data_IF_721632619558
#
_entry.id   IF_721632619558
#
_cell.length_a   1.000
_cell.length_b   1.000
_cell.length_c   1.000
_cell.angle_alpha   90.00
_cell.angle_beta   90.00
_cell.angle_gamma   90.00
#
_symmetry.space_group_name_H-M   'P 1'
#
loop_
_entity.id
_entity.type
_entity.pdbx_description
1 polymer ?
#
# COMPACT_ATOMS: atom_id res chain seq x y z
N UNK A 1 20.45 -13.97 17.87
CA UNK A 1 20.37 -13.70 16.39
C UNK A 1 19.14 -13.21 15.85
N UNK A 2 18.78 -12.27 15.88
CA UNK A 2 17.51 -11.38 15.34
C UNK A 2 17.32 -12.12 14.18
N UNK A 3 16.34 -12.78 13.49
CA UNK A 3 15.98 -12.67 12.04
C UNK A 3 15.64 -12.24 11.44
N UNK A 4 16.01 -11.19 10.23
CA UNK A 4 15.83 -9.89 9.38
C UNK A 4 14.63 -10.64 9.32
N UNK A 5 13.60 -10.09 9.85
CA UNK A 5 12.12 -10.31 9.67
C UNK A 5 11.66 -10.12 8.21
N UNK A 6 11.71 -10.63 7.16
CA UNK A 6 11.83 -10.65 5.80
C UNK A 6 10.43 -10.63 5.53
N UNK A 7 10.44 -9.29 4.33
CA UNK A 7 9.17 -8.66 4.05
C UNK A 7 8.43 -9.76 3.09
N UNK A 8 7.59 -9.72 3.72
CA UNK A 8 5.98 -10.63 3.12
C UNK A 8 4.77 -9.64 2.43
N UNK A 9 4.96 -9.83 1.05
CA UNK A 9 3.80 -9.51 0.34
C UNK A 9 2.40 -10.12 0.12
N UNK A 10 1.35 -9.55 1.12
CA UNK A 10 0.45 -10.41 1.55
C UNK A 10 -1.03 -9.70 0.43
N UNK A 11 -2.31 -10.67 -0.07
CA UNK A 11 -2.98 -9.88 -0.60
C UNK A 11 -4.50 -10.37 0.07
N UNK A 12 -5.34 -9.50 0.09
CA UNK A 12 -6.69 -10.26 0.21
C UNK A 12 -7.88 -9.12 -0.06
N UNK A 13 -9.06 -9.88 -0.17
CA UNK A 13 -10.11 -9.08 -0.91
C UNK A 13 -10.07 -9.64 -2.43
N UNK A 14 -11.16 -9.10 -3.20
CA UNK A 14 -11.55 -9.13 -4.33
C UNK A 14 -10.41 -7.99 -5.38
N UNK A 15 -9.59 -8.13 -6.03
CA UNK A 15 -9.12 -7.42 -6.70
C UNK A 15 -9.65 -6.59 -7.25
N UNK A 16 -9.14 -5.40 -7.23
CA UNK A 16 -10.29 -4.25 -8.09
C UNK A 16 -10.04 -3.97 -9.74
N UNK A 17 -10.72 -3.66 -10.55
CA UNK A 17 -9.85 -3.87 -11.85
C UNK A 17 -9.50 -3.06 -12.83
N UNK A 18 -8.53 -2.11 -11.62
CA UNK A 18 -7.81 -1.55 -12.35
C UNK A 18 -6.55 -1.97 -11.60
N UNK A 19 -5.94 -3.26 -10.97
CA UNK A 19 -5.17 -3.94 -10.29
C UNK A 19 -3.99 -4.99 -11.05
N UNK A 20 -3.21 -4.99 -11.57
CA UNK A 20 -2.06 -5.48 -12.51
C UNK A 20 -1.98 -6.32 -11.37
N UNK A 21 -2.91 -7.46 -11.20
CA UNK A 21 -2.65 -8.86 -10.37
C UNK A 21 -1.49 -9.72 -10.97
N UNK A 22 -1.02 -9.98 -12.21
CA UNK A 22 -0.10 -10.68 -12.78
C UNK A 22 1.26 -10.16 -11.97
N UNK A 23 1.39 -8.92 -11.94
CA UNK A 23 2.57 -8.50 -10.59
C UNK A 23 2.79 -9.03 -9.75
N UNK A 24 1.64 -9.55 -8.88
CA UNK A 24 1.56 -9.98 -7.17
C UNK A 24 2.81 -11.10 -6.86
N UNK A 25 2.68 -11.74 -8.12
CA UNK A 25 3.53 -12.77 -7.61
C UNK A 25 5.04 -13.00 -8.25
N UNK A 26 6.03 -11.68 -8.63
CA UNK A 26 6.92 -11.30 -9.12
C UNK A 26 7.96 -11.66 -8.50
N UNK A 27 9.42 -12.19 -8.79
CA UNK A 27 10.52 -12.47 -8.16
C UNK A 27 10.69 -11.84 -6.81
N UNK A 28 10.89 -10.69 -7.57
CA UNK A 28 11.98 -9.63 -6.45
C UNK A 28 10.01 -8.72 -6.16
N UNK A 29 10.53 -8.62 -4.38
CA UNK A 29 9.20 -8.00 -4.30
C UNK A 29 8.74 -6.48 -4.86
N UNK A 30 10.15 -6.01 -4.92
CA UNK A 30 10.07 -4.08 -5.77
C UNK A 30 9.45 -4.12 -6.78
N UNK A 31 9.16 -5.31 -7.47
CA UNK A 31 8.36 -5.38 -8.80
C UNK A 31 6.75 -5.48 -8.83
N UNK A 32 6.65 -5.95 -7.96
CA UNK A 32 5.18 -6.54 -7.10
C UNK A 32 4.30 -5.36 -7.32
N UNK A 33 4.79 -3.87 -6.83
CA UNK A 33 3.85 -2.49 -7.09
C UNK A 33 5.25 -1.58 -7.23
N UNK A 34 5.08 -1.11 -7.96
CA UNK A 34 5.99 0.21 -8.55
C UNK A 34 5.42 1.42 -8.63
N UNK A 35 6.65 2.67 -8.66
CA UNK A 35 5.41 3.99 -8.29
C UNK A 35 4.54 4.44 -9.45
N UNK A 36 4.79 3.52 -10.92
CA UNK A 36 3.85 3.91 -12.32
C UNK A 36 2.93 2.81 -11.86
N UNK A 37 2.80 2.44 -11.09
CA UNK A 37 1.53 1.05 -10.83
C UNK A 37 0.47 2.05 -9.53
N UNK A 38 1.25 2.37 -8.61
CA UNK A 38 1.17 3.37 -8.00
C UNK A 38 0.08 4.37 -8.55
N UNK A 39 0.68 5.25 -9.34
CA UNK A 39 0.18 6.38 -10.05
C UNK A 39 -1.11 6.10 -10.82
N UNK A 40 -1.20 4.97 -11.69
CA UNK A 40 -2.15 4.55 -12.58
C UNK A 40 -3.28 4.06 -11.64
N UNK A 41 -3.33 3.43 -10.56
CA UNK A 41 -3.79 3.28 -9.29
C UNK A 41 -4.61 4.13 -8.76
N UNK A 42 -4.08 5.36 -8.10
CA UNK A 42 -4.57 6.50 -7.90
C UNK A 42 -5.30 7.35 -8.62
N UNK A 43 -4.94 7.36 -10.18
CA UNK A 43 -5.50 8.22 -11.32
C UNK A 43 -7.16 7.04 -11.46
N UNK A 44 -7.00 6.10 -11.29
CA UNK A 44 -8.58 5.49 -11.19
C UNK A 44 -9.61 5.59 -10.26
N UNK A 45 -8.73 5.74 -8.86
CA UNK A 45 -9.64 6.43 -8.00
C UNK A 45 -9.74 8.22 -8.14
N UNK A 46 -9.41 8.81 -9.09
CA UNK A 46 -9.80 10.14 -9.26
C UNK A 46 -8.43 10.97 -8.40
N UNK A 47 -7.41 10.34 -7.98
CA UNK A 47 -6.44 10.50 -7.16
C UNK A 47 -5.21 11.42 -7.95
N UNK A 48 -4.18 12.51 -7.57
CA UNK A 48 -3.32 12.80 -9.03
C UNK A 48 -1.82 12.67 -7.80
N UNK A 49 -1.78 11.45 -7.60
CA UNK A 49 -0.83 11.27 -6.69
C UNK A 49 0.81 12.24 -6.38
N UNK A 50 0.98 12.51 -7.21
CA UNK A 50 2.04 13.22 -7.86
C UNK A 50 2.31 15.13 -8.24
N UNK A 51 1.14 14.89 -8.56
CA UNK A 51 1.17 16.78 -8.94
C UNK A 51 0.70 17.25 -7.20
N UNK A 52 1.62 18.23 -6.85
CA UNK A 52 2.28 18.36 -5.63
C UNK A 52 0.97 19.88 -5.71
N UNK A 53 0.19 20.50 -6.31
CA UNK A 53 -0.76 21.07 -6.07
C UNK A 53 -2.17 20.78 -6.20
N UNK A 54 -2.12 19.62 -6.24
CA UNK A 54 -3.65 18.68 -5.65
C UNK A 54 -3.47 18.59 -4.13
N UNK A 55 -2.28 18.82 -3.29
CA UNK A 55 -2.54 18.96 -2.09
C UNK A 55 -2.64 20.41 -1.81
N UNK A 56 -3.19 20.09 -0.44
CA UNK A 56 -3.80 21.65 -0.09
C UNK A 56 -2.63 22.08 0.58
N UNK A 57 -2.49 23.48 0.86
CA UNK A 57 -1.35 23.67 2.10
C UNK A 57 -1.28 23.83 3.50
N UNK A 58 -2.33 22.65 4.41
CA UNK A 58 -2.60 22.17 5.36
C UNK A 58 -2.37 20.97 5.90
N UNK A 59 -1.64 20.44 6.79
CA UNK A 59 -1.63 19.34 7.41
C UNK A 59 -2.15 19.15 8.55
N UNK A 60 -2.62 17.73 8.00
CA UNK A 60 -3.08 17.24 9.82
C UNK A 60 -2.47 16.00 10.20
N UNK A 61 -2.61 16.51 11.80
CA UNK A 61 -1.67 15.20 12.27
C UNK A 61 -2.97 14.33 12.92
N UNK A 62 -2.95 12.69 12.09
CA UNK A 62 -3.83 11.97 13.01
C UNK A 62 -3.19 11.28 13.34
N UNK A 63 -3.72 10.86 15.27
CA UNK A 63 -3.16 10.36 16.57
C UNK A 63 -3.84 9.11 16.42
N UNK A 64 -3.90 7.87 16.37
CA UNK A 64 -4.21 6.52 16.74
C UNK A 64 -4.34 6.12 18.16
N UNK A 65 -5.02 5.71 18.84
CA UNK A 65 -4.65 4.86 20.25
C UNK A 65 -4.68 3.46 19.75
N UNK A 66 -5.10 3.24 18.27
CA UNK A 66 -4.92 1.63 18.44
C UNK A 66 -3.43 0.98 18.23
N UNK A 67 -3.03 0.20 19.77
CA UNK A 67 -2.05 -0.88 19.81
C UNK A 67 -2.17 -1.72 18.70
N UNK A 68 -1.26 -1.49 18.08
CA UNK A 68 -0.88 -2.65 16.84
C UNK A 68 0.12 -3.77 17.66
N UNK A 69 -0.06 -4.79 17.92
CA UNK A 69 0.61 -6.04 18.35
C UNK A 69 1.80 -6.29 17.46
N UNK A 70 2.94 -6.47 18.09
CA UNK A 70 4.16 -7.36 16.83
C UNK A 70 3.62 -8.49 16.40
N UNK A 71 3.23 -8.71 15.39
CA UNK A 71 2.70 -10.03 14.84
C UNK A 71 1.32 -10.61 14.03
N UNK A 72 1.23 -10.77 12.89
CA UNK A 72 0.16 -11.10 12.17
C UNK A 72 -1.06 -11.71 13.16
N UNK A 73 -1.71 -11.05 13.91
CA UNK A 73 -3.00 -10.85 13.86
C UNK A 73 -3.67 -9.91 13.44
N UNK A 74 -5.00 -10.91 12.11
CA UNK A 74 -5.55 -10.38 11.73
C UNK A 74 -6.78 -8.87 12.45
N UNK A 75 -6.58 -7.95 12.74
CA UNK A 75 -7.37 -6.94 12.95
C UNK A 75 -8.73 -7.07 11.76
N UNK A 76 -10.23 -7.49 12.51
CA UNK A 76 -11.02 -7.63 11.81
C UNK A 76 -11.93 -5.89 12.16
N UNK A 77 -11.95 -5.45 11.51
CA UNK A 77 -12.62 -4.05 11.14
C UNK A 77 -14.22 -4.09 10.48
#
# INVERSE_FOLDING_TARGET
MVKDSRWVFETSGTPLPFEETENYTKRMIRDRFTADMLERYCQALGIDVFNLEAYGSDGVLVQSRVVIPPGNRKVWI
#
